data_IF_431367342970
#
_entry.id   IF_431367342970
#
_cell.length_a   1.000
_cell.length_b   1.000
_cell.length_c   1.000
_cell.angle_alpha   90.00
_cell.angle_beta   90.00
_cell.angle_gamma   90.00
#
_symmetry.space_group_name_H-M   'P 1'
#
loop_
_entity.id
_entity.type
_entity.pdbx_description
1 polymer ?
#
# COMPACT_ATOMS: atom_id res chain seq x y z
N UNK A 1 -47.91 -30.70 10.02
CA UNK A 1 -48.42 -28.98 10.00
C UNK A 1 -47.30 -28.71 11.31
N UNK A 2 -46.38 -27.80 11.35
CA UNK A 2 -45.88 -27.00 9.92
C UNK A 2 -44.39 -26.83 10.25
N UNK A 3 -43.56 -27.34 9.26
CA UNK A 3 -41.94 -27.34 8.99
C UNK A 3 -41.35 -25.13 8.66
N UNK A 4 -41.13 -24.94 9.80
CA UNK A 4 -40.60 -23.47 9.36
C UNK A 4 -39.11 -23.63 8.22
N UNK A 5 -39.16 -23.40 7.23
CA UNK A 5 -37.99 -22.90 5.97
C UNK A 5 -37.28 -21.71 6.71
N UNK A 6 -35.92 -22.48 6.88
CA UNK A 6 -34.49 -21.50 7.36
C UNK A 6 -33.84 -21.63 5.86
N UNK A 7 -34.38 -20.47 4.80
CA UNK A 7 -33.85 -20.54 4.34
C UNK A 7 -32.00 -19.80 4.36
N UNK A 8 -31.06 -21.10 3.93
CA UNK A 8 -29.75 -20.86 3.74
C UNK A 8 -29.07 -20.01 3.17
N UNK A 9 -28.63 -18.74 2.82
CA UNK A 9 -28.15 -18.37 1.83
C UNK A 9 -26.83 -18.88 1.56
N UNK A 10 -26.18 -19.92 0.43
CA UNK A 10 -25.44 -20.41 0.68
C UNK A 10 -24.24 -19.45 0.00
N UNK A 11 -23.31 -19.42 0.19
CA UNK A 11 -21.75 -18.59 -0.12
C UNK A 11 -21.37 -19.54 -1.14
N UNK A 12 -20.68 -18.70 -1.93
CA UNK A 12 -19.64 -19.52 -3.09
C UNK A 12 -18.76 -19.75 -2.67
N UNK A 13 -18.00 -21.25 -1.67
CA UNK A 13 -17.39 -21.61 -1.61
C UNK A 13 -15.78 -22.04 -2.34
N UNK A 14 -14.92 -21.06 -2.27
CA UNK A 14 -13.62 -21.81 -3.07
C UNK A 14 -13.54 -22.78 -3.22
N UNK A 15 -13.41 -23.39 -4.35
CA UNK A 15 -13.35 -25.13 -4.55
C UNK A 15 -12.35 -25.64 -3.53
N UNK A 16 -12.54 -26.56 -3.52
CA UNK A 16 -12.09 -27.94 -1.77
C UNK A 16 -11.07 -28.84 -2.91
N UNK A 17 -10.72 -28.31 -4.42
CA UNK A 17 -9.93 -29.35 -4.92
C UNK A 17 -8.31 -28.32 -5.32
N UNK A 18 -7.30 -29.40 -4.75
CA UNK A 18 -5.81 -28.11 -5.55
C UNK A 18 -5.96 -27.55 -6.38
N UNK A 19 -5.63 -26.31 -6.70
CA UNK A 19 -5.67 -25.45 -7.68
C UNK A 19 -4.47 -26.16 -8.86
N UNK A 20 -4.46 -26.25 -10.46
CA UNK A 20 -3.90 -27.03 -11.05
C UNK A 20 -2.74 -26.42 -11.02
N UNK A 21 -1.63 -26.53 -11.19
CA UNK A 21 -0.09 -26.14 -11.55
C UNK A 21 -0.49 -25.04 -12.41
N UNK A 22 0.22 -23.98 -12.47
CA UNK A 22 0.43 -22.67 -13.92
C UNK A 22 1.96 -23.11 -14.11
N UNK A 23 1.60 -23.03 -15.76
CA UNK A 23 2.36 -22.74 -16.37
C UNK A 23 3.11 -21.00 -16.04
N UNK A 24 4.26 -21.36 -16.48
CA UNK A 24 5.30 -20.40 -16.69
C UNK A 24 4.44 -18.76 -17.16
N UNK A 25 3.71 -19.11 -17.92
CA UNK A 25 3.04 -17.54 -18.33
C UNK A 25 1.51 -16.97 -17.32
N UNK A 26 0.87 -18.02 -17.25
CA UNK A 26 -0.07 -17.91 -16.21
C UNK A 26 0.76 -17.44 -15.11
N UNK A 27 1.55 -17.88 -14.01
CA UNK A 27 2.37 -17.33 -13.33
C UNK A 27 2.44 -15.89 -13.43
N UNK A 28 2.90 -15.77 -14.23
CA UNK A 28 3.78 -14.49 -14.43
C UNK A 28 2.34 -13.10 -14.53
N UNK A 29 1.30 -13.56 -15.28
CA UNK A 29 -0.23 -12.85 -15.19
C UNK A 29 -0.24 -12.83 -13.65
N UNK A 30 -0.63 -14.16 -12.65
CA UNK A 30 -1.19 -13.92 -11.71
C UNK A 30 -0.34 -13.12 -10.69
N UNK A 31 0.93 -13.17 -10.98
CA UNK A 31 2.09 -12.66 -9.82
C UNK A 31 2.54 -10.86 -9.98
N UNK A 32 1.90 -10.58 -11.32
CA UNK A 32 1.71 -8.88 -11.82
C UNK A 32 2.10 -8.24 -10.87
N UNK A 33 0.75 -8.08 -9.97
CA UNK A 33 0.28 -7.34 -9.22
C UNK A 33 1.27 -7.04 -8.17
N UNK A 34 1.57 -8.47 -7.37
CA UNK A 34 3.07 -8.60 -6.30
C UNK A 34 4.08 -7.89 -6.93
N UNK A 35 4.47 -8.09 -8.14
CA UNK A 35 5.66 -7.77 -8.82
C UNK A 35 5.64 -6.33 -8.58
N UNK A 36 4.58 -5.75 -9.31
CA UNK A 36 5.09 -4.08 -9.05
C UNK A 36 4.87 -3.66 -7.75
N UNK A 37 3.81 -4.46 -6.92
CA UNK A 37 3.61 -3.66 -5.57
C UNK A 37 4.90 -3.78 -5.17
N UNK A 38 6.07 -4.58 -5.29
CA UNK A 38 7.35 -5.14 -4.37
C UNK A 38 8.11 -3.94 -5.20
N UNK A 39 7.79 -3.54 -6.53
CA UNK A 39 9.00 -2.50 -6.79
C UNK A 39 8.51 -1.13 -6.19
N UNK A 40 7.49 -0.63 -6.27
CA UNK A 40 6.89 0.40 -5.19
C UNK A 40 7.19 0.52 -3.95
N UNK A 41 6.90 -0.94 -3.33
CA UNK A 41 7.48 -0.88 -1.98
C UNK A 41 9.03 -0.78 -1.96
N UNK A 42 9.95 -1.48 -2.84
CA UNK A 42 11.12 -1.39 -2.82
C UNK A 42 12.10 -0.22 -2.77
N UNK A 43 11.42 1.03 -3.65
CA UNK A 43 11.56 2.25 -3.46
C UNK A 43 11.34 3.11 -2.16
N UNK A 44 10.19 2.93 -1.63
CA UNK A 44 9.43 3.45 -0.44
C UNK A 44 10.51 3.02 0.71
N UNK A 45 10.83 1.64 0.93
CA UNK A 45 12.14 1.06 1.70
C UNK A 45 13.70 1.78 1.36
N UNK A 46 13.97 1.94 0.30
CA UNK A 46 15.33 2.46 -0.33
C UNK A 46 15.57 3.71 0.61
N UNK A 47 14.26 4.84 0.33
CA UNK A 47 14.11 6.45 0.71
C UNK A 47 14.09 6.27 2.39
N UNK A 48 13.32 5.39 2.83
CA UNK A 48 13.14 4.91 4.06
C UNK A 48 14.40 5.22 5.30
N UNK A 49 15.40 3.67 4.63
CA UNK A 49 16.43 3.29 4.88
C UNK A 49 17.49 4.25 4.92
N UNK A 50 17.49 5.33 3.62
CA UNK A 50 18.13 7.14 3.62
C UNK A 50 17.70 7.17 4.79
N UNK A 51 16.52 7.89 5.15
CA UNK A 51 16.19 8.76 6.29
C UNK A 51 16.58 8.81 7.25
N UNK A 52 15.87 7.02 7.63
CA UNK A 52 16.58 6.49 9.09
C UNK A 52 17.86 6.17 9.32
N UNK A 53 18.63 5.93 8.35
CA UNK A 53 20.01 5.63 8.69
C UNK A 53 20.36 7.12 9.11
N UNK A 54 20.47 8.12 8.50
CA UNK A 54 20.72 9.17 8.81
C UNK A 54 20.20 9.70 10.10
N UNK A 55 18.98 9.72 10.66
CA UNK A 55 18.61 9.83 11.94
C UNK A 55 19.23 8.75 12.74
N UNK A 56 19.58 7.93 12.48
CA UNK A 56 20.31 6.89 13.56
C UNK A 56 21.91 7.34 13.61
N UNK A 57 22.29 7.51 12.78
CA UNK A 57 23.88 8.00 13.07
C UNK A 57 24.00 9.20 13.44
N UNK A 58 22.91 10.34 13.39
CA UNK A 58 22.67 11.85 13.84
C UNK A 58 23.66 12.37 13.26
N UNK A 59 24.19 12.08 11.49
CA UNK A 59 24.61 12.66 11.01
C UNK A 59 24.17 12.55 9.11
N UNK A 60 24.13 13.97 8.66
CA UNK A 60 23.49 13.51 7.26
C UNK A 60 24.22 13.07 5.63
N UNK A 61 23.61 12.41 5.26
CA UNK A 61 24.62 11.88 3.99
C UNK A 61 25.78 13.07 3.29
N UNK A 62 26.63 12.67 3.29
CA UNK A 62 27.72 13.03 2.61
C UNK A 62 26.94 13.99 1.17
N UNK A 63 27.38 15.19 1.48
CA UNK A 63 27.14 16.53 0.45
C UNK A 63 25.35 16.92 0.10
N UNK A 64 24.50 16.36 1.50
CA UNK A 64 23.33 16.59 1.14
C UNK A 64 23.07 17.83 2.38
N UNK A 65 22.28 19.05 1.78
CA UNK A 65 21.98 19.75 2.55
C UNK A 65 20.59 19.26 3.79
N UNK A 66 20.48 20.23 5.08
CA UNK A 66 19.35 19.99 5.14
C UNK A 66 18.19 20.61 4.80
N UNK A 67 17.93 21.09 3.84
CA UNK A 67 16.44 21.47 2.88
C UNK A 67 16.24 19.91 2.37
N UNK A 68 17.58 19.76 1.54
CA UNK A 68 17.34 18.35 0.20
C UNK A 68 16.66 17.30 1.38
N UNK A 69 17.59 17.12 2.60
CA UNK A 69 17.08 15.67 3.55
C UNK A 69 15.88 16.28 3.62
N UNK A 70 15.05 17.36 4.30
CA UNK A 70 13.46 17.29 4.67
C UNK A 70 12.74 17.64 3.09
N UNK A 71 13.14 17.70 2.06
CA UNK A 71 12.69 17.61 0.80
C UNK A 71 12.85 15.96 0.39
N UNK A 72 13.12 15.46 0.68
CA UNK A 72 13.12 13.67 0.58
C UNK A 72 12.52 13.34 0.98
N UNK A 73 12.44 13.86 2.96
CA UNK A 73 11.30 13.31 3.89
C UNK A 73 10.04 13.76 2.97
N UNK A 74 9.62 14.60 2.71
CA UNK A 74 8.34 15.48 2.48
C UNK A 74 7.79 14.74 1.06
N UNK A 75 9.13 14.27 0.67
CA UNK A 75 8.61 13.77 -1.10
C UNK A 75 8.18 11.92 -0.57
N UNK A 76 8.61 11.43 0.27
CA UNK A 76 8.38 10.51 1.09
C UNK A 76 7.06 10.31 0.95
N UNK A 77 6.41 11.17 2.24
CA UNK A 77 5.43 11.27 2.46
C UNK A 77 4.16 11.34 1.72
N UNK A 78 4.01 12.40 0.95
CA UNK A 78 3.67 12.44 0.10
C UNK A 78 3.57 11.68 -1.30
N UNK A 79 4.71 10.61 -1.12
CA UNK A 79 4.39 9.90 -2.62
C UNK A 79 3.54 8.39 -2.14
N UNK A 80 4.15 7.45 -1.02
CA UNK A 80 3.49 7.13 0.16
C UNK A 80 1.86 7.24 0.37
N UNK A 81 1.43 8.55 0.21
CA UNK A 81 0.32 8.71 0.66
C UNK A 81 -0.43 8.64 -0.39
N UNK A 82 0.07 9.09 -1.66
CA UNK A 82 -0.59 8.85 -3.11
C UNK A 82 -1.24 7.65 -3.68
N UNK A 83 0.39 6.64 -3.17
CA UNK A 83 0.04 5.02 -3.15
C UNK A 83 -1.10 4.56 -2.48
N UNK A 84 -1.00 4.73 -1.56
CA UNK A 84 -2.26 4.42 -0.38
C UNK A 84 -3.34 4.94 -1.02
N UNK A 85 -3.61 6.13 -1.56
CA UNK A 85 -5.13 6.73 -2.19
C UNK A 85 -5.46 5.87 -3.02
N UNK A 86 -4.53 5.69 -4.19
CA UNK A 86 -4.80 5.05 -5.30
C UNK A 86 -5.37 3.12 -5.06
N UNK A 87 -4.31 2.45 -3.68
CA UNK A 87 -4.98 1.53 -3.21
C UNK A 87 -6.84 1.66 -2.38
N UNK A 88 -6.94 2.27 -1.59
CA UNK A 88 -8.33 2.73 -1.24
C UNK A 88 -9.54 2.91 -1.86
N UNK A 89 -9.02 4.08 -2.76
CA UNK A 89 -9.75 4.28 -4.31
C UNK A 89 -10.28 3.76 -5.42
N UNK A 90 -9.03 2.68 -5.86
CA UNK A 90 -9.03 2.17 -7.03
C UNK A 90 -9.00 0.63 -7.26
N UNK A 91 -7.87 0.22 -6.29
CA UNK A 91 -7.61 -1.22 -6.51
C UNK A 91 -8.04 -2.19 -5.04
N UNK A 92 -9.02 -1.82 -3.85
CA UNK A 92 -9.11 -2.49 -2.98
C UNK A 92 -10.68 -2.45 -3.36
N UNK A 93 -11.47 -1.43 -3.45
CA UNK A 93 -12.59 -1.67 -3.91
C UNK A 93 -13.29 -2.70 -5.44
N UNK A 94 -11.88 -2.45 -6.38
CA UNK A 94 -12.12 -3.90 -7.46
C UNK A 94 -12.03 -4.74 -6.63
N UNK A 95 -10.80 -5.58 -6.22
CA UNK A 95 -10.26 -6.41 -5.41
C UNK A 95 -11.59 -6.72 -4.60
N UNK A 96 -12.43 -6.32 -3.61
CA UNK A 96 -13.06 -6.41 -2.43
C UNK A 96 -14.53 -6.92 -3.10
N UNK A 97 -14.68 -6.57 -4.62
CA UNK A 97 -15.83 -7.24 -5.01
C UNK A 97 -15.93 -9.21 -4.95
N UNK A 98 -14.59 -9.65 -4.71
CA UNK A 98 -14.49 -10.95 -4.96
C UNK A 98 -13.27 -11.32 -4.29
N UNK A 99 -12.80 -10.55 -3.32
CA UNK A 99 -11.32 -11.22 -2.41
C UNK A 99 -11.79 -10.67 -0.98
N UNK A 100 -12.82 -11.21 -0.06
CA UNK A 100 -12.94 -10.99 1.10
C UNK A 100 -11.88 -9.86 2.09
N UNK A 101 -10.31 -9.88 2.02
CA UNK A 101 -9.52 -9.57 2.23
C UNK A 101 -9.47 -8.00 1.70
N UNK A 102 -10.18 -7.35 0.96
CA UNK A 102 -10.11 -6.09 0.34
C UNK A 102 -11.35 -5.20 0.22
N UNK A 103 -12.28 -6.00 0.88
CA UNK A 103 -13.87 -5.89 0.74
C UNK A 103 -13.82 -4.34 2.06
N UNK A 104 -13.73 -3.44 1.41
CA UNK A 104 -13.63 -1.58 1.73
C UNK A 104 -14.93 -1.22 2.85
N UNK A 105 -16.47 -2.36 3.02
CA UNK A 105 -17.43 -2.19 4.04
C UNK A 105 -16.76 -2.91 5.19
N UNK A 106 -16.02 -3.21 5.20
CA UNK A 106 -15.50 -4.11 6.61
C UNK A 106 -13.86 -3.15 6.95
N UNK A 107 -14.02 -1.83 7.41
CA UNK A 107 -13.40 -0.84 7.81
C UNK A 107 -12.29 -1.54 8.91
N UNK A 108 -12.68 -2.76 9.67
CA UNK A 108 -11.79 -3.67 10.54
C UNK A 108 -10.58 -4.70 9.63
N UNK A 109 -10.63 -4.76 8.55
CA UNK A 109 -9.83 -5.69 7.90
C UNK A 109 -8.37 -4.82 8.41
N UNK A 110 -7.61 -5.96 8.07
CA UNK A 110 -6.32 -5.63 9.07
C UNK A 110 -5.68 -4.55 7.90
N UNK A 111 -5.60 -4.86 6.56
CA UNK A 111 -4.97 -3.80 5.43
C UNK A 111 -5.43 -2.51 5.59
N UNK A 112 -6.86 -2.24 5.68
CA UNK A 112 -7.22 -0.71 5.74
C UNK A 112 -7.05 0.21 7.56
N UNK A 113 -6.68 -0.92 8.33
CA UNK A 113 -6.35 -0.63 10.04
C UNK A 113 -5.01 -0.55 10.00
N UNK A 114 -3.82 -1.25 8.76
CA UNK A 114 -2.59 -0.77 8.64
C UNK A 114 -2.46 0.49 8.00
N UNK A 115 -3.09 0.89 6.91
CA UNK A 115 -3.62 2.21 6.47
C UNK A 115 -3.57 3.15 7.02
N UNK A 116 -4.11 3.53 7.73
CA UNK A 116 -4.65 4.68 9.20
C UNK A 116 -3.45 4.30 10.07
N UNK A 117 -3.41 3.46 10.30
CA UNK A 117 -2.05 3.81 11.58
C UNK A 117 -0.86 4.57 10.63
N UNK A 118 -0.38 3.94 9.41
CA UNK A 118 0.75 4.46 8.63
C UNK A 118 0.43 6.19 8.37
N UNK A 119 -0.77 6.16 7.86
CA UNK A 119 -1.06 7.38 7.53
C UNK A 119 -0.83 8.67 8.93
N UNK A 120 -1.43 7.67 10.02
CA UNK A 120 -1.56 8.83 11.03
C UNK A 120 0.09 9.09 11.77
N UNK A 121 1.62 8.11 11.47
CA UNK A 121 2.51 7.95 10.85
C UNK A 121 3.32 9.47 9.86
N UNK A 122 2.69 9.50 8.78
CA UNK A 122 2.93 9.99 7.73
C UNK A 122 2.55 11.56 7.92
N UNK A 123 1.17 11.94 8.71
CA UNK A 123 0.80 12.95 8.42
C UNK A 123 1.89 13.92 10.18
N UNK A 124 2.28 13.07 10.81
CA UNK A 124 3.09 13.95 11.78
C UNK A 124 4.61 14.05 11.50
N UNK A 125 5.15 13.18 10.52
CA UNK A 125 6.35 13.09 10.02
C UNK A 125 6.27 14.34 9.00
N UNK A 126 4.96 14.59 7.78
CA UNK A 126 4.70 15.65 7.07
C UNK A 126 4.61 17.25 7.92
N UNK A 127 3.66 17.13 8.80
CA UNK A 127 4.12 18.29 9.74
C UNK A 127 5.34 18.94 10.24
N UNK A 128 5.72 17.96 10.74
CA UNK A 128 7.37 18.02 11.08
C UNK A 128 8.23 18.36 10.38
N UNK A 129 8.64 17.99 8.92
CA UNK A 129 9.42 18.37 8.12
C UNK A 129 8.99 19.73 7.57
N UNK A 130 7.05 19.82 7.52
CA UNK A 130 6.88 21.34 6.61
C UNK A 130 7.22 22.51 7.87
N UNK A 131 6.89 22.15 9.03
CA UNK A 131 7.48 23.17 9.95
C UNK A 131 8.64 23.09 10.09
N UNK A 132 9.55 22.77 10.11
CA UNK A 132 11.01 22.58 9.94
C UNK A 132 11.20 23.45 8.65
N UNK A 133 11.09 23.26 7.29
CA UNK A 133 11.44 23.77 6.35
C UNK A 133 10.67 25.60 6.29
N UNK A 134 9.60 25.62 6.78
CA UNK A 134 9.02 26.91 7.07
C UNK A 134 9.78 27.68 8.57
N UNK A 135 10.89 27.27 9.06
CA UNK A 135 11.35 28.32 10.46
C UNK A 135 10.63 28.00 11.41
N UNK A 136 9.57 27.36 11.60
CA UNK A 136 8.68 27.05 12.78
C UNK A 136 9.03 26.56 13.57
N UNK A 137 9.89 25.52 13.47
CA UNK A 137 10.40 24.46 14.32
C UNK A 137 11.89 24.30 13.73
N UNK A 138 13.25 24.52 14.58
CA UNK A 138 14.36 23.73 13.97
C UNK A 138 14.34 22.08 13.95
N UNK A 139 15.13 22.09 12.49
CA UNK A 139 15.45 20.59 12.29
C UNK A 139 15.96 19.84 13.29
N UNK A 140 16.00 18.65 13.79
CA UNK A 140 16.55 17.74 13.86
C UNK A 140 16.22 16.19 13.90
N UNK A 141 17.71 15.64 13.66
CA UNK A 141 17.62 13.90 13.31
C UNK A 141 17.09 13.46 14.69
N UNK A 142 17.14 13.70 15.51
CA UNK A 142 16.66 12.67 17.08
C UNK A 142 14.92 12.67 16.89
N UNK A 143 14.49 14.19 16.12
CA UNK A 143 13.44 14.40 16.38
C UNK A 143 12.19 13.43 15.45
N UNK A 144 12.79 13.79 13.82
CA UNK A 144 12.58 12.94 13.33
C UNK A 144 12.66 11.28 13.46
N UNK A 145 13.57 10.95 13.83
CA UNK A 145 14.07 9.40 14.11
C UNK A 145 12.91 9.02 15.48
N UNK A 146 12.54 9.95 16.26
CA UNK A 146 11.30 9.21 16.98
C UNK A 146 9.57 9.22 16.29
N UNK A 147 9.75 10.02 15.68
CA UNK A 147 8.53 10.20 14.47
C UNK A 147 8.72 8.73 13.95
N UNK A 148 9.50 8.48 12.82
CA UNK A 148 9.74 7.37 12.35
C UNK A 148 9.56 6.09 12.87
N UNK A 149 9.76 6.20 14.11
CA UNK A 149 10.14 5.02 15.35
C UNK A 149 8.67 4.48 15.25
N UNK A 150 8.01 5.52 15.77
CA UNK A 150 6.15 5.61 15.83
C UNK A 150 5.71 4.69 15.08
N UNK A 151 5.69 4.51 13.66
CA UNK A 151 5.01 3.67 12.65
C UNK A 151 5.62 2.94 11.75
N UNK A 152 7.19 2.73 12.10
CA UNK A 152 8.37 1.94 11.25
C UNK A 152 7.76 0.25 11.39
N UNK A 153 7.47 -0.46 12.31
CA UNK A 153 6.83 -1.43 12.55
C UNK A 153 5.85 -2.36 11.37
N UNK A 154 4.38 -1.07 11.43
CA UNK A 154 3.23 -1.39 11.22
C UNK A 154 3.82 -1.10 9.30
N UNK A 155 4.12 -0.19 8.75
CA UNK A 155 4.98 -0.07 7.65
C UNK A 155 6.04 -1.00 6.79
N UNK A 156 6.26 -1.74 8.01
CA UNK A 156 7.23 -2.92 7.39
C UNK A 156 6.62 -4.16 7.33
N UNK A 157 5.18 -4.36 8.21
CA UNK A 157 4.73 -5.35 7.91
C UNK A 157 3.74 -5.29 6.72
N UNK A 158 3.13 -3.91 6.60
CA UNK A 158 2.10 -3.47 5.63
C UNK A 158 2.91 -3.70 4.76
N UNK A 159 4.44 -3.59 4.52
CA UNK A 159 4.79 -3.97 2.73
C UNK A 159 4.96 -5.14 2.32
N UNK A 160 4.97 -6.06 3.16
CA UNK A 160 5.33 -7.34 3.21
C UNK A 160 3.64 -8.27 3.32
N UNK A 161 2.58 -8.03 3.56
CA UNK A 161 1.43 -8.46 4.26
C UNK A 161 1.03 -8.30 2.57
N UNK A 162 0.99 -6.91 1.80
CA UNK A 162 -0.23 -6.59 0.84
C UNK A 162 0.24 -7.41 0.01
N UNK A 163 2.04 -7.42 -0.40
CA UNK A 163 2.91 -7.86 -2.00
C UNK A 163 1.99 -9.69 -1.63
N UNK A 164 2.10 -10.03 -0.21
CA UNK A 164 1.38 -11.77 -0.27
C UNK A 164 -0.01 -11.49 -0.47
N UNK A 165 -0.78 -11.12 -0.10
CA UNK A 165 -2.29 -10.80 -0.79
C UNK A 165 -2.74 -10.34 -2.26
N UNK A 166 -1.35 -9.63 -3.20
CA UNK A 166 -1.59 -9.61 -4.53
C UNK A 166 -0.60 -10.96 -5.11
N UNK A 167 -0.15 -11.88 -4.07
CA UNK A 167 0.44 -13.05 -4.43
C UNK A 167 -0.30 -13.87 -5.43
N UNK A 168 0.13 -15.04 -6.49
CA UNK A 168 -0.58 -15.41 -7.76
C UNK A 168 -1.35 -16.64 -7.21
N UNK A 169 -1.13 -17.08 -6.21
CA UNK A 169 -2.01 -17.87 -5.16
C UNK A 169 -3.44 -17.79 -4.47
N UNK A 170 -3.44 -16.33 -4.00
CA UNK A 170 -4.59 -15.54 -3.41
C UNK A 170 -5.21 -14.81 -4.95
N UNK A 171 -4.65 -14.57 -6.06
CA UNK A 171 -5.48 -13.66 -7.01
C UNK A 171 -6.05 -15.36 -8.04
N UNK A 172 -5.63 -16.47 -8.13
CA UNK A 172 -5.79 -17.21 -9.23
C UNK A 172 -6.91 -18.34 -8.17
N UNK A 173 -7.52 -18.01 -6.97
CA UNK A 173 -8.36 -18.30 -6.34
C UNK A 173 -9.68 -17.59 -6.81
N UNK A 174 -9.87 -16.77 -7.06
CA UNK A 174 -10.67 -16.24 -7.21
C UNK A 174 -10.91 -14.95 -9.21
N UNK A 175 -9.58 -15.15 -9.70
CA UNK A 175 -9.86 -14.39 -11.03
C UNK A 175 -9.32 -15.80 -12.11
N UNK A 176 -9.37 -15.27 -13.30
CA UNK A 176 -8.93 -15.99 -14.58
C UNK A 176 -7.74 -14.96 -15.20
N UNK A 177 -7.21 -15.77 -15.77
CA UNK A 177 -5.89 -14.55 -16.71
C UNK A 177 -6.17 -13.89 -17.51
N UNK A 178 -7.33 -13.85 -18.07
CA UNK A 178 -8.21 -13.10 -18.82
C UNK A 178 -8.84 -12.01 -17.93
N UNK A 179 -9.35 -12.23 -16.77
CA UNK A 179 -9.98 -10.60 -16.29
C UNK A 179 -8.81 -10.30 -15.31
N UNK A 180 -7.72 -10.74 -14.75
CA UNK A 180 -6.75 -10.42 -14.54
C UNK A 180 -5.66 -9.41 -15.70
N UNK A 181 -5.78 -10.12 -16.58
CA UNK A 181 -5.64 -8.31 -17.92
C UNK A 181 -6.52 -7.91 -18.20
N UNK A 182 -7.40 -7.80 -18.09
CA UNK A 182 -8.64 -6.41 -17.61
C UNK A 182 -9.13 -6.08 -16.69
N UNK A 183 -8.24 -6.18 -15.66
CA UNK A 183 -8.39 -5.13 -14.81
C UNK A 183 -7.93 -3.48 -15.09
N UNK A 184 -8.43 -2.88 -13.88
CA UNK A 184 -8.51 -1.04 -14.38
C UNK A 184 -7.03 -1.14 -14.33
N UNK A 185 -5.76 -1.63 -13.37
CA UNK A 185 -4.71 -1.20 -12.81
C UNK A 185 -3.64 -2.26 -13.39
N UNK A 186 -4.07 -3.49 -14.50
CA UNK A 186 -3.11 -3.85 -15.02
C UNK A 186 -1.91 -3.18 -15.62
N UNK A 187 -2.29 -2.75 -16.92
CA UNK A 187 -1.56 -1.59 -17.50
C UNK A 187 -1.91 -0.36 -17.13
N UNK A 188 -2.45 0.68 -17.10
CA UNK A 188 -2.28 1.53 -17.14
C UNK A 188 -1.18 2.61 -16.68
N UNK A 189 -0.69 3.68 -17.08
CA UNK A 189 0.04 4.59 -16.70
C UNK A 189 -0.05 4.97 -15.45
N UNK A 190 1.30 5.21 -14.46
CA UNK A 190 0.91 5.70 -12.87
C UNK A 190 -0.24 7.35 -12.82
N UNK A 191 0.19 8.26 -13.81
CA UNK A 191 -0.82 9.09 -14.60
C UNK A 191 -1.95 9.26 -14.53
N UNK A 192 -2.57 7.94 -15.13
CA UNK A 192 -3.94 7.93 -15.23
C UNK A 192 -4.57 7.48 -13.59
N UNK A 193 -3.91 6.59 -12.78
CA UNK A 193 -4.42 6.26 -11.42
C UNK A 193 -4.00 7.35 -10.79
N UNK A 194 -3.04 8.05 -10.91
CA UNK A 194 -3.26 9.72 -10.33
C UNK A 194 -4.64 10.52 -10.57
N UNK A 195 -4.58 10.99 -11.41
CA UNK A 195 -5.97 11.58 -12.05
C UNK A 195 -7.22 10.94 -11.68
N UNK A 196 -7.64 9.28 -11.77
CA UNK A 196 -9.02 9.16 -10.89
C UNK A 196 -9.23 9.77 -9.69
N UNK A 197 -7.27 9.31 -8.79
CA UNK A 197 -7.72 9.79 -7.22
C UNK A 197 -8.06 11.31 -7.10
N UNK A 198 -7.29 12.18 -7.58
CA UNK A 198 -7.50 13.54 -7.81
C UNK A 198 -8.98 14.19 -7.79
N UNK A 199 -9.72 13.26 -8.70
CA UNK A 199 -11.03 14.11 -9.68
C UNK A 199 -10.31 14.93 -10.67
N UNK A 200 -11.31 14.49 -11.59
CA UNK A 200 -10.90 15.41 -12.89
C UNK A 200 -10.89 16.56 -12.53
N UNK A 201 -9.91 17.61 -12.89
CA UNK A 201 -9.93 19.04 -12.28
C UNK A 201 -11.16 19.50 -13.39
N UNK A 202 -12.22 20.09 -12.62
CA UNK A 202 -13.06 21.17 -13.27
C UNK A 202 -13.12 22.10 -14.21
#
# INVERSE_FOLDING_TARGET
MSEEQKNSVMQPGASANPLPELSAEDFEVFNYCAAKMEGLHSAFRETWATLYDACAAHELPKDVSVEQFIEMGMDFCKNLTIHHDIEEKVVFPFLGQRMPAFNVENSDLEILAQHRQIHGGLEKMGEYLSASKGGKREFGLKDLKTIMDGFREILWVHMDDEVNQFGPDKMRAYWSVEEIKAMPFYEPVEEDLIAQVRGTPE
#
